data_IF_763347426165
#
_entry.id   IF_763347426165
#
_cell.length_a   1.000
_cell.length_b   1.000
_cell.length_c   1.000
_cell.angle_alpha   90.00
_cell.angle_beta   90.00
_cell.angle_gamma   90.00
#
_symmetry.space_group_name_H-M   'P 1'
#
loop_
_entity.id
_entity.type
_entity.pdbx_description
1 polymer ?
#
# COMPACT_ATOMS: atom_id res chain seq x y z
N UNK A 1 23.08 -25.01 -21.17
CA UNK A 1 22.35 -23.80 -22.28
C UNK A 1 21.16 -23.45 -21.32
N UNK A 2 20.73 -22.28 -21.09
CA UNK A 2 21.27 -21.36 -21.58
C UNK A 2 20.74 -20.01 -20.49
N UNK A 3 22.14 -19.20 -19.80
CA UNK A 3 21.51 -17.72 -19.13
C UNK A 3 20.38 -17.05 -19.69
N UNK A 4 19.26 -17.31 -19.53
CA UNK A 4 18.11 -16.31 -20.39
C UNK A 4 17.94 -15.38 -19.49
N UNK A 5 18.74 -14.45 -19.61
CA UNK A 5 18.54 -12.55 -19.71
C UNK A 5 17.41 -12.23 -19.37
N UNK A 6 16.28 -12.35 -18.26
CA UNK A 6 15.21 -11.56 -18.46
C UNK A 6 15.33 -9.69 -18.43
N UNK A 7 14.32 -9.68 -19.53
CA UNK A 7 14.30 -7.96 -19.42
C UNK A 7 13.40 -7.62 -18.60
N UNK A 8 13.40 -6.85 -17.46
CA UNK A 8 12.32 -6.04 -16.49
C UNK A 8 12.36 -4.56 -17.08
N UNK A 9 10.90 -4.58 -17.03
CA UNK A 9 10.26 -3.37 -17.16
C UNK A 9 10.59 -2.55 -16.09
N UNK A 10 10.85 -1.21 -16.27
CA UNK A 10 11.27 -0.58 -15.29
C UNK A 10 11.38 1.60 -15.26
N UNK A 11 10.64 1.80 -14.37
CA UNK A 11 9.65 3.15 -14.90
C UNK A 11 10.36 4.18 -13.56
N UNK A 12 11.19 4.96 -14.24
CA UNK A 12 11.85 6.32 -13.25
C UNK A 12 10.70 7.48 -13.68
N UNK A 13 9.87 8.00 -12.11
CA UNK A 13 9.30 9.46 -12.20
C UNK A 13 10.61 10.38 -11.91
N UNK A 14 10.06 11.74 -12.84
CA UNK A 14 10.87 12.41 -12.66
C UNK A 14 10.68 13.57 -11.31
N UNK A 15 8.85 13.31 -10.64
CA UNK A 15 8.84 14.13 -9.31
C UNK A 15 8.12 13.01 -8.58
N UNK A 16 8.06 12.61 -7.60
CA UNK A 16 7.77 12.60 -6.47
C UNK A 16 6.28 12.75 -6.29
N UNK A 17 5.08 12.05 -5.87
CA UNK A 17 3.75 12.56 -5.62
C UNK A 17 2.60 11.60 -6.07
N UNK A 18 1.51 11.42 -5.62
CA UNK A 18 0.30 11.29 -6.28
C UNK A 18 0.27 10.99 -7.67
N UNK A 19 0.74 11.95 -8.24
CA UNK A 19 0.42 11.92 -9.84
C UNK A 19 0.96 10.74 -10.34
N UNK A 20 1.71 9.92 -9.65
CA UNK A 20 2.16 8.42 -10.01
C UNK A 20 1.54 7.61 -9.88
N UNK A 21 1.00 7.21 -8.82
CA UNK A 21 -0.38 6.49 -8.17
C UNK A 21 -0.48 5.51 -9.48
N UNK A 22 -1.69 5.92 -10.10
CA UNK A 22 -2.25 5.22 -11.46
C UNK A 22 -1.27 4.21 -12.35
N UNK A 23 0.16 5.07 -12.63
CA UNK A 23 0.42 4.55 -13.34
C UNK A 23 1.61 3.43 -12.72
N UNK A 24 1.92 3.79 -11.41
CA UNK A 24 2.79 2.92 -10.26
C UNK A 24 1.62 1.38 -10.28
N UNK A 25 0.08 1.88 -10.21
CA UNK A 25 -0.75 0.52 -9.66
C UNK A 25 -0.68 -0.48 -11.41
N UNK A 26 -0.51 0.35 -12.33
CA UNK A 26 -0.58 -0.39 -13.91
C UNK A 26 0.75 -0.97 -14.14
N UNK A 27 1.62 -0.50 -13.91
CA UNK A 27 3.15 -1.75 -14.32
C UNK A 27 3.12 -2.66 -12.71
N UNK A 28 2.54 -2.14 -11.39
CA UNK A 28 2.89 -3.58 -10.81
C UNK A 28 1.84 -4.57 -11.19
N UNK A 29 0.97 -4.05 -12.00
CA UNK A 29 -0.12 -5.30 -12.16
C UNK A 29 0.18 -5.96 -13.09
N UNK A 30 0.91 -5.38 -14.60
CA UNK A 30 1.60 -6.12 -15.89
C UNK A 30 2.62 -7.36 -14.68
N UNK A 31 3.41 -6.58 -14.03
CA UNK A 31 4.70 -7.23 -13.32
C UNK A 31 4.18 -8.32 -12.75
N UNK A 32 3.05 -7.92 -11.75
CA UNK A 32 2.22 -9.39 -10.83
C UNK A 32 1.74 -9.90 -11.95
N UNK A 33 1.25 -10.05 -13.28
CA UNK A 33 0.83 -11.25 -14.20
C UNK A 33 2.03 -11.50 -14.53
N UNK A 34 3.08 -10.80 -15.29
CA UNK A 34 4.08 -11.73 -15.67
C UNK A 34 5.17 -13.31 -14.59
N UNK A 35 5.17 -12.34 -13.15
CA UNK A 35 5.22 -13.00 -12.22
C UNK A 35 4.49 -14.41 -11.96
N UNK A 36 2.78 -14.08 -12.02
CA UNK A 36 2.16 -14.95 -11.34
C UNK A 36 1.91 -14.65 -9.92
N UNK A 37 2.35 -13.39 -9.76
CA UNK A 37 2.09 -12.69 -8.24
C UNK A 37 0.25 -12.96 -8.27
N UNK A 38 0.14 -13.38 -6.82
CA UNK A 38 -1.74 -13.49 -6.48
C UNK A 38 -1.71 -12.54 -5.27
N UNK A 39 -0.71 -12.52 -4.59
CA UNK A 39 -0.75 -11.26 -3.35
C UNK A 39 -0.19 -10.18 -3.13
N UNK A 40 -0.59 -9.15 -3.37
CA UNK A 40 -0.34 -7.52 -3.27
C UNK A 40 -0.64 -7.20 -2.02
N UNK A 41 0.43 -6.06 -1.97
CA UNK A 41 -0.07 -5.18 -0.47
C UNK A 41 0.17 -3.92 -1.36
N UNK A 42 -0.09 -2.61 -0.23
CA UNK A 42 -0.69 -1.49 -0.84
C UNK A 42 -0.74 -0.98 0.52
N UNK A 43 0.49 -0.22 0.38
CA UNK A 43 0.05 1.39 1.58
C UNK A 43 -1.10 2.45 1.12
N UNK A 44 -1.68 2.29 2.44
CA UNK A 44 -2.84 3.70 2.07
C UNK A 44 -3.03 4.12 3.30
N UNK A 45 -2.83 5.52 3.52
CA UNK A 45 -3.39 6.27 4.77
C UNK A 45 -4.78 6.30 4.71
N UNK A 46 -4.88 7.18 3.47
CA UNK A 46 -6.86 7.85 3.41
C UNK A 46 -7.38 7.06 3.28
N UNK A 47 -7.32 5.47 2.17
CA UNK A 47 -8.21 4.58 1.74
C UNK A 47 -8.24 4.66 0.17
N UNK A 48 -7.77 6.32 -0.16
CA UNK A 48 -8.01 6.11 -1.58
C UNK A 48 -7.40 5.13 -2.63
N UNK A 49 -6.19 5.50 -2.42
CA UNK A 49 -4.92 4.57 -3.14
C UNK A 49 -5.26 2.82 -2.83
N UNK A 50 -5.69 2.40 -1.95
CA UNK A 50 -6.11 1.00 -1.20
C UNK A 50 -7.61 0.96 -2.32
N UNK A 51 -8.37 1.43 -2.29
CA UNK A 51 -9.92 1.53 -3.31
C UNK A 51 -9.13 1.12 -4.77
N UNK A 52 -8.59 1.93 -4.96
CA UNK A 52 -8.36 2.37 -6.26
C UNK A 52 -7.31 0.90 -6.92
N UNK A 53 -6.60 0.07 -5.94
CA UNK A 53 -5.61 -0.68 -5.98
C UNK A 53 -6.76 -2.15 -5.83
N UNK A 54 -7.86 -2.25 -5.13
CA UNK A 54 -8.69 -2.92 -4.98
C UNK A 54 -9.10 -3.35 -6.50
N UNK A 55 -9.36 -2.13 -7.13
CA UNK A 55 -10.55 -2.34 -8.17
C UNK A 55 -9.79 -2.46 -9.43
N UNK A 56 -8.24 -2.37 -9.99
CA UNK A 56 -7.34 -2.62 -10.52
C UNK A 56 -7.18 -4.44 -10.14
N UNK A 57 -7.14 -4.53 -9.07
CA UNK A 57 -6.12 -5.77 -8.82
C UNK A 57 -7.30 -7.22 -8.42
N UNK A 58 -8.53 -6.45 -9.25
CA UNK A 58 -9.64 -7.80 -8.99
C UNK A 58 -9.35 -9.31 -9.31
N UNK A 59 -9.65 -10.07 -8.51
CA UNK A 59 -9.22 -11.55 -8.67
C UNK A 59 -7.80 -11.46 -7.78
N UNK A 60 -6.73 -10.49 -7.45
CA UNK A 60 -5.64 -10.83 -6.56
C UNK A 60 -5.95 -10.76 -5.00
N UNK A 61 -5.46 -11.20 -4.53
CA UNK A 61 -5.40 -11.11 -2.80
C UNK A 61 -4.74 -9.94 -2.23
N UNK A 62 -5.38 -8.67 -2.22
CA UNK A 62 -5.30 -7.50 -2.05
C UNK A 62 -5.44 -7.23 -0.45
N UNK A 63 -4.20 -6.66 -0.57
CA UNK A 63 -4.03 -6.25 1.42
C UNK A 63 -3.74 -5.03 1.55
N UNK A 64 -4.36 -3.97 2.18
CA UNK A 64 -4.30 -2.70 2.08
C UNK A 64 -3.88 -2.59 3.66
N UNK A 65 -2.82 -2.24 3.65
CA UNK A 65 -1.92 -1.53 4.48
C UNK A 65 -1.60 -0.27 5.68
N UNK A 66 -2.68 0.07 6.66
CA UNK A 66 -3.56 1.19 6.80
C UNK A 66 -2.08 1.63 8.08
N UNK A 67 -2.23 2.85 8.47
CA UNK A 67 -1.53 3.57 9.41
C UNK A 67 -2.43 3.43 10.93
N UNK A 68 -1.35 2.98 11.84
CA UNK A 68 -1.39 2.12 13.01
C UNK A 68 -2.93 3.28 13.71
N UNK A 69 -3.64 2.74 14.41
CA UNK A 69 -4.63 4.09 15.05
C UNK A 69 -3.83 4.76 16.05
N UNK A 70 -4.18 5.91 16.08
CA UNK A 70 -3.27 7.09 17.18
C UNK A 70 -1.42 7.65 16.63
N UNK A 71 -1.61 7.63 14.99
CA UNK A 71 -0.91 7.73 14.45
C UNK A 71 -0.54 9.40 14.48
N UNK A 72 -1.77 9.59 14.37
CA UNK A 72 -1.71 11.94 13.90
C UNK A 72 -2.30 11.86 15.01
N UNK A 73 -3.23 11.73 15.83
CA UNK A 73 -4.34 11.81 17.13
C UNK A 73 -4.06 10.20 18.17
N UNK A 74 -4.00 10.67 19.27
CA UNK A 74 -5.07 9.23 20.04
C UNK A 74 -5.74 8.99 19.58
N UNK A 75 -5.82 7.34 19.53
CA UNK A 75 -7.07 7.04 19.37
C UNK A 75 -8.00 7.18 17.71
N UNK A 76 -7.74 8.08 17.08
CA UNK A 76 -7.90 7.84 15.25
C UNK A 76 -7.32 7.64 14.74
N UNK A 77 -8.45 7.11 13.90
CA UNK A 77 -7.81 6.23 12.38
C UNK A 77 -7.77 7.25 11.45
N UNK A 78 -7.21 7.64 10.48
CA UNK A 78 -6.97 8.56 9.39
C UNK A 78 -8.07 7.82 8.26
N UNK A 79 -8.26 6.60 7.76
CA UNK A 79 -8.87 6.10 7.23
C UNK A 79 -10.44 6.43 7.27
N UNK A 80 -11.17 6.84 6.54
CA UNK A 80 -12.62 7.26 5.61
C UNK A 80 -13.21 6.11 6.10
N UNK A 81 -14.50 5.88 6.97
CA UNK A 81 -15.14 4.44 7.33
C UNK A 81 -15.89 3.98 5.95
N UNK A 82 -16.35 4.71 4.96
CA UNK A 82 -16.92 5.03 3.83
C UNK A 82 -15.95 3.86 3.09
N UNK A 83 -14.77 4.62 2.79
CA UNK A 83 -13.77 4.02 2.04
C UNK A 83 -13.07 2.48 2.35
N UNK A 84 -13.29 2.41 4.33
CA UNK A 84 -13.16 1.19 4.15
C UNK A 84 -13.84 -0.01 4.01
N UNK A 85 -15.10 0.46 3.91
CA UNK A 85 -16.22 -0.53 3.40
C UNK A 85 -16.28 -0.64 2.14
N UNK A 86 -15.78 0.00 1.47
CA UNK A 86 -15.91 0.09 -0.48
C UNK A 86 -14.57 -1.04 -0.41
N UNK A 87 -13.89 -0.74 0.49
CA UNK A 87 -12.58 -1.81 -0.16
C UNK A 87 -12.86 -3.19 0.66
N UNK A 88 -13.61 -3.51 1.43
CA UNK A 88 -14.32 -4.73 2.27
C UNK A 88 -15.08 -5.43 0.89
N UNK A 89 -15.92 -4.36 0.68
CA UNK A 89 -16.95 -4.98 -0.59
C UNK A 89 -16.58 -5.78 -1.53
N UNK A 90 -15.18 -4.68 -2.29
CA UNK A 90 -14.47 -5.01 -3.33
C UNK A 90 -13.71 -6.49 -3.08
N UNK A 91 -13.50 -6.68 -1.77
CA UNK A 91 -12.86 -8.27 -1.29
C UNK A 91 -11.49 -7.95 -1.34
N UNK A 92 -11.32 -6.76 -0.81
CA UNK A 92 -10.34 -6.04 -0.08
C UNK A 92 -9.91 -6.36 1.47
N UNK A 93 -8.78 -6.96 1.69
CA UNK A 93 -8.50 -7.14 3.21
C UNK A 93 -7.92 -6.00 3.89
N UNK A 94 -7.77 -5.25 4.64
CA UNK A 94 -7.29 -4.81 5.33
C UNK A 94 -6.52 -4.64 6.93
N UNK A 95 -5.05 -4.42 6.99
CA UNK A 95 -4.15 -4.85 7.80
C UNK A 95 -3.96 -3.34 8.29
N UNK A 96 -4.19 -3.26 9.92
CA UNK A 96 -4.10 -2.25 10.72
C UNK A 96 -2.65 -2.52 11.87
N UNK A 97 -1.30 -2.17 11.79
CA UNK A 97 -0.29 -2.57 12.27
C UNK A 97 0.55 -1.76 12.64
N UNK A 98 1.62 -1.74 13.85
CA UNK A 98 2.23 -0.68 14.44
C UNK A 98 3.79 -0.78 13.02
N UNK A 99 3.98 0.36 12.85
CA UNK A 99 5.46 0.52 11.17
C UNK A 99 6.45 -0.45 12.22
N UNK A 100 6.52 -1.18 10.90
CA UNK A 100 7.87 -2.25 11.55
C UNK A 100 9.21 -1.68 11.41
N UNK A 101 9.34 -0.61 10.98
CA UNK A 101 10.56 0.07 10.45
C UNK A 101 10.63 1.29 11.31
N UNK A 102 9.75 2.04 12.46
CA UNK A 102 9.45 3.25 12.44
C UNK A 102 8.69 3.20 14.26
N UNK A 103 9.03 1.83 15.08
CA UNK A 103 8.06 1.27 16.07
C UNK A 103 8.73 2.43 17.45
N UNK A 104 8.86 1.47 18.21
CA UNK A 104 9.74 1.94 19.83
C UNK A 104 11.00 3.17 19.89
N UNK A 105 11.22 3.16 18.92
CA UNK A 105 12.42 4.04 18.31
C UNK A 105 11.68 5.60 18.05
N UNK A 106 10.83 5.87 17.49
CA UNK A 106 9.82 6.57 17.50
C UNK A 106 9.24 7.48 18.53
N UNK A 107 8.16 6.05 19.14
CA UNK A 107 7.61 6.97 20.34
C UNK A 107 8.66 7.11 21.27
N UNK A 108 10.43 6.54 21.45
CA UNK A 108 11.47 7.41 22.58
C UNK A 108 11.71 8.48 21.64
N UNK A 109 11.85 9.01 20.61
CA UNK A 109 11.84 10.36 20.25
C UNK A 109 10.64 11.01 20.10
N UNK A 110 9.63 11.21 20.87
CA UNK A 110 8.62 12.00 21.25
C UNK A 110 8.56 12.29 22.76
N UNK A 111 9.04 11.29 23.55
CA UNK A 111 9.26 11.92 24.69
C UNK A 111 10.09 12.62 25.56
N UNK A 112 11.44 12.54 24.25
CA UNK A 112 12.27 14.14 24.91
C UNK A 112 12.23 15.30 24.51
N UNK A 113 11.08 15.77 23.69
CA UNK A 113 11.08 16.66 23.33
C UNK A 113 9.30 17.39 24.50
N UNK A 114 9.50 16.64 25.74
CA UNK A 114 8.70 17.27 26.76
C UNK A 114 9.82 17.77 28.07
#
# INVERSE_FOLDING_TARGET
MSGIGRRVDVIYFDEPGMQNTEETLRHAYRRAQELGVKDIVVASTTGETGLRACQIFRGFNVVVVRHHTGFRKPGIQEMKKELEEEILKVGGKILTTSHAFSGVERWRSLIIQT
#
